data_IF_666836922432
#
_entry.id   IF_666836922432
#
_cell.length_a   1.000
_cell.length_b   1.000
_cell.length_c   1.000
_cell.angle_alpha   90.00
_cell.angle_beta   90.00
_cell.angle_gamma   90.00
#
_symmetry.space_group_name_H-M   'P 1'
#
loop_
_entity.id
_entity.type
_entity.pdbx_description
1 polymer ?
#
# COMPACT_ATOMS: atom_id res chain seq x y z
N UNK A 1 6.80 -8.02 37.35
CA UNK A 1 6.80 -6.71 36.74
C UNK A 1 7.84 -7.09 35.59
N UNK A 2 7.24 -7.59 34.10
CA UNK A 2 8.79 -7.39 33.41
C UNK A 2 8.90 -6.00 32.77
N UNK A 3 10.04 -5.49 32.92
CA UNK A 3 10.80 -3.96 32.56
C UNK A 3 10.58 -4.50 30.95
N UNK A 4 9.89 -3.36 30.49
CA UNK A 4 10.16 -3.45 28.83
C UNK A 4 11.59 -3.03 28.49
N UNK A 5 12.33 -3.96 27.68
CA UNK A 5 14.15 -3.66 27.08
C UNK A 5 13.84 -2.37 26.43
N UNK A 6 14.82 -1.37 26.85
CA UNK A 6 15.29 -0.08 25.90
C UNK A 6 15.09 -0.39 23.85
N UNK A 7 13.83 -0.38 23.55
CA UNK A 7 13.46 -0.17 22.28
C UNK A 7 14.20 -0.22 21.10
N UNK A 8 14.80 -1.58 20.74
CA UNK A 8 15.78 -1.23 19.41
C UNK A 8 14.79 -0.95 17.91
N UNK A 9 15.31 0.46 17.67
CA UNK A 9 14.66 1.07 16.34
C UNK A 9 14.51 -0.30 15.77
N UNK A 10 13.23 -0.05 14.97
CA UNK A 10 13.05 -0.80 13.62
C UNK A 10 13.86 -0.86 12.96
N UNK A 11 14.31 -1.94 12.01
CA UNK A 11 14.94 -2.05 10.45
C UNK A 11 13.57 -2.56 9.90
N UNK A 12 13.15 -0.93 8.81
CA UNK A 12 12.27 -1.36 7.96
C UNK A 12 12.89 -1.47 6.83
N UNK A 13 12.68 -3.08 5.83
CA UNK A 13 13.08 -3.34 4.25
C UNK A 13 11.78 -2.92 3.76
N UNK A 14 12.09 -2.38 2.65
CA UNK A 14 10.68 -2.55 1.48
C UNK A 14 11.58 -3.52 0.03
N UNK A 15 10.35 -4.29 -0.32
CA UNK A 15 10.77 -4.97 -1.36
C UNK A 15 9.19 -5.01 -2.31
N UNK A 16 9.49 -5.58 -3.09
CA UNK A 16 8.59 -5.94 -4.44
C UNK A 16 8.11 -7.17 -4.24
N UNK A 17 7.02 -7.53 -4.13
CA UNK A 17 6.56 -9.08 -3.57
C UNK A 17 5.28 -9.75 -4.76
N UNK A 18 5.40 -10.95 -5.01
CA UNK A 18 4.48 -12.06 -5.64
C UNK A 18 2.94 -11.41 -5.04
N UNK A 19 2.13 -11.63 -5.61
CA UNK A 19 0.75 -11.34 -4.85
C UNK A 19 0.44 -12.55 -3.77
N UNK A 20 0.39 -13.72 -4.14
CA UNK A 20 -0.19 -14.60 -2.92
C UNK A 20 1.11 -15.23 -2.12
N UNK A 21 2.00 -14.66 -2.02
CA UNK A 21 3.28 -14.11 -0.84
C UNK A 21 2.43 -13.40 -0.19
N UNK A 22 2.63 -12.21 -0.62
CA UNK A 22 2.25 -11.19 -0.01
C UNK A 22 0.69 -10.88 0.71
N UNK A 23 0.04 -11.62 -0.31
CA UNK A 23 -1.42 -12.01 0.08
C UNK A 23 -2.07 -12.52 1.91
N UNK A 24 -1.26 -13.85 1.79
CA UNK A 24 -0.90 -15.15 2.85
C UNK A 24 -0.89 -13.94 3.95
N UNK A 25 0.02 -13.33 4.13
CA UNK A 25 0.41 -12.23 5.46
C UNK A 25 -0.44 -10.95 5.84
N UNK A 26 -0.61 -10.85 4.71
CA UNK A 26 -1.48 -9.37 4.66
C UNK A 26 -3.12 -9.09 5.15
N UNK A 27 -3.11 -10.36 5.59
CA UNK A 27 -4.86 -10.49 5.37
C UNK A 27 -5.50 -10.35 6.85
N UNK A 28 -4.67 -10.21 7.97
CA UNK A 28 -5.04 -9.52 9.22
C UNK A 28 -5.43 -8.05 8.82
N UNK A 29 -3.82 -7.20 8.40
CA UNK A 29 -4.03 -5.82 8.02
C UNK A 29 -4.40 -5.06 7.22
N UNK A 30 -4.97 -6.04 6.27
CA UNK A 30 -6.41 -5.25 5.87
C UNK A 30 -7.46 -5.71 6.19
N UNK A 31 -7.89 -6.23 7.26
CA UNK A 31 -9.11 -6.24 7.80
C UNK A 31 -8.61 -4.91 8.78
N UNK A 32 -8.13 -4.32 9.50
CA UNK A 32 -7.35 -3.55 10.31
C UNK A 32 -7.58 -2.31 9.40
N UNK A 33 -6.94 -2.24 8.24
CA UNK A 33 -6.90 -1.43 7.23
C UNK A 33 -8.47 -0.72 6.59
N UNK A 34 -9.30 -2.02 6.54
CA UNK A 34 -10.53 -1.80 6.20
C UNK A 34 -11.60 -1.12 7.19
N UNK A 35 -11.24 -1.84 8.28
CA UNK A 35 -12.14 -0.90 9.96
C UNK A 35 -11.53 0.49 10.20
N UNK A 36 -10.63 0.56 9.80
CA UNK A 36 -10.06 2.27 9.59
C UNK A 36 -10.17 3.47 8.37
N UNK A 37 -10.53 2.89 7.48
CA UNK A 37 -10.72 3.70 6.17
C UNK A 37 -11.95 3.18 5.70
N UNK A 38 -12.73 2.10 5.69
CA UNK A 38 -13.80 1.99 5.03
C UNK A 38 -14.96 2.45 5.00
N UNK A 39 -15.77 3.40 4.09
CA UNK A 39 -17.17 4.11 4.26
C UNK A 39 -18.23 3.12 3.95
N UNK A 40 -19.79 3.28 4.57
CA UNK A 40 -20.51 2.40 4.54
C UNK A 40 -20.32 0.87 4.75
N UNK A 41 -19.84 0.58 5.98
CA UNK A 41 -19.00 -0.54 6.35
C UNK A 41 -20.69 -1.46 6.67
N UNK A 42 -21.23 -1.06 7.01
CA UNK A 42 -23.21 -1.19 7.27
C UNK A 42 -23.34 -2.12 6.01
N UNK A 43 -23.12 -1.65 4.64
CA UNK A 43 -23.49 -1.65 3.20
C UNK A 43 -22.93 -2.44 2.44
N UNK A 44 -21.57 -2.42 2.82
CA UNK A 44 -20.37 -2.96 1.95
C UNK A 44 -19.19 -3.56 2.69
N UNK A 45 -19.33 -4.97 2.62
CA UNK A 45 -18.48 -5.47 3.59
C UNK A 45 -16.82 -6.31 2.54
N UNK A 46 -16.36 -6.02 3.49
CA UNK A 46 -14.85 -6.90 2.84
C UNK A 46 -14.92 -7.81 2.45
N UNK A 47 -14.95 -8.09 1.03
CA UNK A 47 -14.62 -9.50 -0.14
C UNK A 47 -13.78 -9.30 -0.98
N UNK A 48 -12.04 -9.60 -0.59
CA UNK A 48 -11.39 -9.31 -1.73
C UNK A 48 -11.74 -10.47 -2.82
N UNK A 49 -11.36 -10.24 -3.77
CA UNK A 49 -11.39 -10.74 -5.10
C UNK A 49 -10.08 -11.61 -5.80
N UNK A 50 -10.02 -12.64 -5.19
CA UNK A 50 -8.11 -13.22 -5.08
C UNK A 50 -8.15 -13.32 -6.50
N UNK A 51 -8.79 -14.22 -7.05
CA UNK A 51 -8.86 -14.53 -8.46
C UNK A 51 -8.28 -13.05 -9.15
N UNK A 52 -9.64 -11.91 -9.35
CA UNK A 52 -9.14 -10.78 -9.97
C UNK A 52 -7.45 -10.38 -9.78
N UNK A 53 -7.18 -10.44 -8.24
CA UNK A 53 -5.71 -9.72 -8.43
C UNK A 53 -4.82 -10.63 -8.88
N UNK A 54 -4.95 -12.16 -8.70
CA UNK A 54 -4.05 -12.83 -9.62
C UNK A 54 -3.61 -12.68 -11.07
N UNK A 55 -4.98 -12.89 -11.94
CA UNK A 55 -5.02 -12.14 -13.05
C UNK A 55 -4.62 -10.87 -13.29
N UNK A 56 -4.64 -9.76 -12.74
CA UNK A 56 -3.69 -8.79 -12.40
C UNK A 56 -2.52 -8.93 -12.75
N UNK A 57 -2.04 -9.49 -11.79
CA UNK A 57 -0.64 -9.94 -11.03
C UNK A 57 0.11 -10.60 -12.52
N UNK A 58 -0.45 -11.41 -12.72
CA UNK A 58 -0.08 -12.72 -14.48
C UNK A 58 -0.12 -11.66 -14.96
N UNK A 59 -1.12 -10.67 -15.41
CA UNK A 59 -0.99 -9.76 -16.93
C UNK A 59 0.44 -8.61 -16.57
N UNK A 60 1.24 -8.55 -15.29
CA UNK A 60 2.12 -7.67 -15.34
C UNK A 60 1.40 -6.49 -14.92
N UNK A 61 -0.12 -6.29 -14.41
CA UNK A 61 -0.59 -5.18 -14.20
C UNK A 61 -0.37 -4.38 -12.98
N UNK A 62 -0.57 -5.21 -11.99
CA UNK A 62 -0.02 -5.47 -10.40
C UNK A 62 1.52 -5.63 -9.81
N UNK A 63 1.61 -4.09 -8.95
CA UNK A 63 2.81 -4.34 -8.34
C UNK A 63 2.39 -3.94 -7.06
N UNK A 64 3.39 -5.10 -6.28
CA UNK A 64 2.65 -4.70 -4.61
C UNK A 64 4.27 -4.66 -3.92
N UNK A 65 4.30 -3.85 -3.31
CA UNK A 65 5.46 -3.13 -2.46
C UNK A 65 5.32 -3.47 -0.76
N UNK A 66 6.10 -4.29 -0.26
CA UNK A 66 5.74 -4.37 0.93
C UNK A 66 6.80 -3.81 1.88
N UNK A 67 6.01 -3.35 3.03
CA UNK A 67 7.18 -3.16 4.46
C UNK A 67 7.13 -3.56 5.18
N UNK A 68 8.25 -4.06 5.89
CA UNK A 68 8.57 -5.24 6.85
C UNK A 68 9.62 -5.16 7.73
N UNK A 69 9.24 -5.68 9.25
CA UNK A 69 10.15 -5.12 10.09
C UNK A 69 11.63 -6.70 10.58
N UNK A 70 12.62 -6.56 9.75
CA UNK A 70 13.55 -7.12 9.52
C UNK A 70 14.30 -7.36 11.11
N UNK A 71 14.11 -7.04 12.14
CA UNK A 71 13.74 -7.38 13.59
C UNK A 71 13.43 -8.60 14.05
N UNK A 72 11.91 -8.55 13.66
CA UNK A 72 11.12 -9.51 13.67
C UNK A 72 11.17 -11.15 12.58
N UNK A 73 11.99 -11.93 12.75
CA UNK A 73 12.22 -12.63 11.63
C UNK A 73 11.89 -14.13 12.64
N UNK A 74 10.60 -15.41 12.27
CA UNK A 74 10.71 -16.45 12.46
C UNK A 74 12.20 -17.65 12.39
N UNK A 75 12.67 -16.79 11.36
CA UNK A 75 13.81 -17.85 10.66
C UNK A 75 14.98 -17.20 10.20
N UNK A 76 15.94 -17.58 9.54
CA UNK A 76 17.50 -16.77 9.11
C UNK A 76 16.99 -16.39 7.71
N UNK A 77 15.98 -16.65 7.02
CA UNK A 77 15.60 -16.27 5.57
C UNK A 77 14.49 -15.78 5.44
N UNK A 78 13.97 -15.65 6.74
CA UNK A 78 11.96 -14.95 6.78
C UNK A 78 12.50 -13.31 6.49
N UNK A 79 12.09 -12.86 5.47
CA UNK A 79 12.32 -11.12 5.78
C UNK A 79 11.43 -10.41 6.51
N UNK A 80 10.98 -10.54 8.02
CA UNK A 80 10.76 -10.11 8.57
C UNK A 80 9.18 -9.80 8.48
N UNK A 81 8.58 -9.09 9.97
CA UNK A 81 7.58 -9.11 10.04
C UNK A 81 6.62 -8.02 8.70
N UNK A 82 5.33 -8.23 8.26
CA UNK A 82 4.82 -7.66 7.40
C UNK A 82 4.69 -6.40 8.30
N UNK A 83 4.46 -5.19 8.00
CA UNK A 83 4.16 -4.05 8.63
C UNK A 83 3.18 -3.01 7.52
N UNK A 84 3.27 -3.32 7.05
CA UNK A 84 2.64 -2.04 5.51
C UNK A 84 2.66 -3.02 3.98
N UNK A 85 1.85 -2.23 3.30
CA UNK A 85 1.78 -2.29 1.94
C UNK A 85 1.58 -1.44 1.20
N UNK A 86 1.87 -1.32 -0.67
CA UNK A 86 1.49 -0.45 -1.20
C UNK A 86 0.87 -1.40 -1.93
N UNK A 87 -0.30 -1.65 -3.22
CA UNK A 87 -0.41 -2.48 -4.39
C UNK A 87 -1.14 -1.30 -5.20
N UNK A 88 -0.85 -1.38 -6.41
CA UNK A 88 -0.50 0.13 -7.41
C UNK A 88 -0.88 -1.10 -8.94
N UNK A 89 -1.43 -0.31 -9.46
CA UNK A 89 -2.13 -0.78 -11.09
C UNK A 89 -0.92 -0.10 -11.58
N UNK A 90 -0.32 -0.42 -12.92
CA UNK A 90 0.24 0.26 -14.55
C UNK A 90 -0.77 -0.18 -15.37
N UNK A 91 -0.75 0.91 -16.01
CA UNK A 91 -2.28 0.60 -17.04
C UNK A 91 -1.47 1.55 -18.18
N UNK A 92 -2.21 1.80 -19.00
CA UNK A 92 -1.58 2.89 -20.49
C UNK A 92 -3.10 3.99 -19.77
N UNK A 93 -2.55 4.55 -20.03
CA UNK A 93 -4.01 5.82 -19.85
C UNK A 93 -4.78 6.27 -21.49
N UNK A 94 -5.97 5.80 -20.92
CA UNK A 94 -6.99 6.13 -22.35
C UNK A 94 -6.54 7.13 -23.37
N UNK A 95 -6.35 8.36 -22.27
CA UNK A 95 -5.85 9.78 -23.39
C UNK A 95 -4.31 9.71 -23.53
N UNK A 96 -3.75 9.29 -23.17
CA UNK A 96 -2.29 9.06 -22.87
C UNK A 96 -1.66 7.92 -23.34
N UNK A 97 -1.73 7.22 -24.68
CA UNK A 97 -1.79 6.06 -25.40
C UNK A 97 -0.30 5.73 -25.22
N UNK A 98 0.97 6.57 -25.20
CA UNK A 98 2.11 5.97 -25.15
C UNK A 98 2.80 6.09 -23.82
N UNK A 99 1.94 6.27 -22.99
CA UNK A 99 2.29 6.59 -21.43
C UNK A 99 1.75 5.45 -20.15
N UNK A 100 2.35 5.32 -19.33
CA UNK A 100 2.45 4.04 -18.22
C UNK A 100 2.08 5.00 -17.45
N UNK A 101 0.72 4.51 -16.62
CA UNK A 101 -0.07 4.99 -15.26
C UNK A 101 0.13 4.19 -14.60
N UNK A 102 0.96 5.10 -13.25
CA UNK A 102 0.83 3.82 -12.09
C UNK A 102 -0.50 4.57 -11.14
N UNK A 103 -1.30 3.97 -10.46
CA UNK A 103 -2.70 4.15 -10.09
C UNK A 103 -2.65 3.05 -8.35
N UNK A 104 -2.55 3.96 -7.12
CA UNK A 104 -2.36 3.61 -6.59
C UNK A 104 -4.39 2.40 -5.75
N UNK A 105 -4.12 1.22 -5.83
CA UNK A 105 -5.17 0.80 -5.55
C UNK A 105 -5.44 0.97 -3.70
N UNK A 106 -4.66 0.41 -2.94
CA UNK A 106 -4.87 0.56 -1.41
C UNK A 106 -3.35 0.76 -0.91
N UNK A 107 -2.76 1.26 0.54
CA UNK A 107 -1.65 1.05 0.75
C UNK A 107 -2.11 1.16 2.54
N UNK A 108 -1.12 0.71 3.46
CA UNK A 108 -1.27 0.94 4.80
C UNK A 108 0.17 0.46 5.38
N UNK A 109 -0.08 1.12 6.48
CA UNK A 109 0.84 1.19 7.28
C UNK A 109 0.15 0.41 9.00
N UNK A 110 0.70 -0.62 9.70
CA UNK A 110 0.40 -1.03 10.79
C UNK A 110 0.71 0.40 11.66
N UNK A 111 -0.60 0.81 12.61
CA UNK A 111 -0.67 2.16 13.57
C UNK A 111 0.83 2.14 14.41
N UNK A 112 1.61 1.08 15.06
CA UNK A 112 2.81 1.02 15.52
C UNK A 112 4.05 1.53 14.94
N UNK A 113 4.18 0.87 13.64
CA UNK A 113 4.74 1.96 12.46
C UNK A 113 4.79 3.24 12.00
N UNK A 114 3.85 3.73 11.88
CA UNK A 114 3.49 5.05 11.68
C UNK A 114 4.37 6.07 11.76
N UNK A 115 5.06 5.99 13.08
CA UNK A 115 6.11 7.02 13.65
C UNK A 115 7.65 7.03 12.56
N UNK A 116 7.88 8.23 12.49
CA UNK A 116 9.08 8.59 11.82
C UNK A 116 8.68 8.53 10.34
N UNK A 117 9.97 8.04 9.62
CA UNK A 117 10.16 7.93 8.34
C UNK A 117 9.50 6.43 7.29
N UNK A 118 8.75 5.89 7.88
CA UNK A 118 7.93 4.53 7.87
C UNK A 118 7.25 4.92 6.39
N UNK A 119 6.38 5.57 5.92
CA UNK A 119 5.30 6.32 4.77
C UNK A 119 6.17 6.70 3.75
N UNK A 120 6.96 8.04 4.06
CA UNK A 120 7.84 8.08 3.27
C UNK A 120 8.65 7.63 2.25
N UNK A 121 9.44 6.48 3.06
CA UNK A 121 10.35 5.92 2.24
C UNK A 121 9.80 4.52 1.58
N UNK A 122 8.39 4.13 2.13
CA UNK A 122 7.67 2.87 1.19
C UNK A 122 7.06 3.96 0.04
N UNK A 123 6.98 4.84 -0.15
CA UNK A 123 6.14 5.63 -1.47
C UNK A 123 7.41 6.23 -1.85
N UNK A 124 8.96 6.61 -1.65
CA UNK A 124 9.63 6.69 -2.46
C UNK A 124 10.34 5.52 -3.00
N UNK A 125 9.96 3.93 -2.18
CA UNK A 125 10.56 2.89 -3.07
C UNK A 125 9.64 2.74 -4.19
N UNK A 126 8.31 3.23 -3.48
CA UNK A 126 7.04 2.86 -4.80
C UNK A 126 7.49 3.56 -6.34
N UNK A 127 7.67 4.92 -6.12
CA UNK A 127 7.50 5.79 -6.77
C UNK A 127 9.45 5.17 -8.02
N UNK A 128 10.15 5.13 -7.15
CA UNK A 128 11.74 4.33 -7.92
C UNK A 128 11.35 2.87 -9.01
N UNK A 129 10.12 1.79 -7.50
CA UNK A 129 9.95 0.89 -8.61
C UNK A 129 9.16 1.28 -9.82
N UNK A 130 8.19 1.78 -9.32
CA UNK A 130 6.91 1.92 -10.23
C UNK A 130 7.71 2.60 -11.76
N UNK A 131 8.72 3.73 -11.49
CA UNK A 131 9.64 4.40 -12.28
C UNK A 131 10.61 3.26 -13.29
N UNK A 132 11.11 2.43 -12.56
CA UNK A 132 11.91 1.54 -13.60
C UNK A 132 10.75 0.56 -14.29
N UNK A 133 9.46 0.33 -13.79
CA UNK A 133 8.59 0.07 -14.73
C UNK A 133 8.27 0.95 -15.82
N UNK A 134 8.65 1.72 -16.22
CA UNK A 134 8.49 2.87 -17.28
C UNK A 134 6.87 3.46 -16.62
N UNK A 135 6.44 3.75 -15.82
CA UNK A 135 5.75 4.42 -15.38
C UNK A 135 5.81 6.22 -15.29
N UNK A 136 5.38 6.78 -15.90
CA UNK A 136 5.81 8.55 -16.24
C UNK A 136 4.77 9.16 -14.99
N UNK A 137 3.70 8.97 -14.50
CA UNK A 137 2.66 9.27 -13.57
C UNK A 137 2.37 8.55 -12.66
N UNK A 138 2.39 8.71 -11.59
CA UNK A 138 1.89 7.98 -10.43
C UNK A 138 0.92 8.92 -10.09
N UNK A 139 -0.81 8.23 -9.15
CA UNK A 139 -1.49 8.93 -8.90
C UNK A 139 -2.17 7.90 -7.79
N UNK A 140 -2.61 8.78 -6.53
CA UNK A 140 -2.65 7.95 -5.10
C UNK A 140 -3.88 9.31 -4.78
N UNK A 141 -4.71 8.56 -4.09
CA UNK A 141 -5.93 9.33 -3.14
C UNK A 141 -5.88 8.48 -1.66
N UNK A 142 -6.10 10.01 -1.09
CA UNK A 142 -6.21 9.73 0.30
C UNK A 142 -7.57 9.88 0.80
N UNK A 143 -8.23 9.27 1.82
CA UNK A 143 -9.47 9.58 2.69
C UNK A 143 -9.26 10.61 3.31
N UNK A 144 -10.31 11.80 3.58
CA UNK A 144 -10.58 13.06 4.02
C UNK A 144 -10.21 12.98 5.83
N UNK A 145 -11.06 12.03 6.00
CA UNK A 145 -11.34 11.20 7.44
C UNK A 145 -10.08 11.06 8.28
N UNK A 146 -8.86 10.42 7.17
CA UNK A 146 -7.62 9.58 7.37
C UNK A 146 -6.83 10.00 6.52
N UNK A 147 -6.40 11.71 6.58
CA UNK A 147 -5.58 12.33 5.22
C UNK A 147 -4.26 12.46 5.84
N UNK A 148 -3.87 11.87 4.76
CA UNK A 148 -2.19 11.67 5.14
C UNK A 148 -1.56 12.48 3.87
N UNK A 149 -2.23 13.04 3.12
CA UNK A 149 -1.60 13.97 2.04
C UNK A 149 -0.23 14.94 2.15
N UNK A 150 -0.11 14.73 3.24
CA UNK A 150 1.51 15.61 4.00
C UNK A 150 2.21 14.82 3.36
N UNK A 151 2.34 13.69 3.64
CA UNK A 151 3.56 12.59 3.42
C UNK A 151 3.82 13.02 1.32
N UNK A 152 2.87 13.04 0.82
CA UNK A 152 2.68 13.60 -0.93
C UNK A 152 2.89 14.61 -0.96
N UNK A 153 2.70 15.85 -0.53
CA UNK A 153 3.31 17.18 -0.59
C UNK A 153 4.51 16.88 0.02
N UNK A 154 5.18 16.55 1.31
CA UNK A 154 6.89 16.07 1.49
C UNK A 154 7.26 15.57 0.54
N UNK A 155 7.18 14.47 -0.16
CA UNK A 155 7.34 14.20 -1.59
C UNK A 155 7.71 14.82 -2.81
N UNK A 156 7.00 15.91 -2.83
CA UNK A 156 6.96 16.60 -3.93
C UNK A 156 5.88 16.74 -4.89
N UNK A 157 4.85 15.95 -4.23
CA UNK A 157 3.51 15.44 -5.03
C UNK A 157 2.52 16.63 -5.10
N UNK A 158 1.65 16.84 -6.28
CA UNK A 158 0.75 17.91 -5.92
C UNK A 158 -0.59 17.32 -5.72
N UNK A 159 -1.39 17.91 -4.89
CA UNK A 159 -3.01 17.79 -5.27
C UNK A 159 -3.54 18.09 -6.42
N UNK A 160 -3.97 17.34 -7.16
CA UNK A 160 -5.06 17.42 -8.40
C UNK A 160 -6.34 17.63 -9.08
N UNK A 161 -7.03 16.48 -7.67
CA UNK A 161 -8.03 15.92 -8.11
C UNK A 161 -9.32 16.12 -6.65
N UNK A 162 -10.17 16.15 -6.74
CA UNK A 162 -10.89 15.80 -5.37
C UNK A 162 -12.04 14.60 -6.30
N UNK A 163 -12.13 13.78 -5.16
CA UNK A 163 -13.47 12.44 -5.01
C UNK A 163 -14.38 12.69 -5.06
N UNK A 164 -15.45 12.52 -5.86
CA UNK A 164 -16.63 12.19 -4.61
C UNK A 164 -17.21 10.90 -5.38
N UNK A 165 -18.11 10.62 -3.84
CA UNK A 165 -18.91 8.98 -4.14
C UNK A 165 -20.14 8.95 -3.17
N UNK A 166 -21.30 8.24 -4.00
CA UNK A 166 -22.53 7.82 -3.05
C UNK A 166 -22.68 6.48 -3.70
N UNK A 167 -23.51 5.58 -2.29
CA UNK A 167 -23.90 5.24 -2.41
C UNK A 167 -25.23 4.69 -3.61
N UNK A 168 -25.56 4.13 -3.84
CA UNK A 168 -26.50 3.93 -5.08
C UNK A 168 -27.36 2.19 -5.08
N UNK A 169 -26.89 1.68 -4.53
CA UNK A 169 -27.33 0.62 -4.13
C UNK A 169 -29.23 0.52 -3.07
N UNK A 170 -29.75 -0.51 -3.27
CA UNK A 170 -31.06 -0.74 -2.47
C UNK A 170 -30.33 -0.61 -0.75
#
# INVERSE_FOLDING_TARGET
>A
MATAAPGRSSVITYQIEPFDTAFEEAQELLVEHWEEIALNKDKIKLAVDVDRYRELADKGILQIVTARDANIQKWAWDPGKLIGYHVGMIVPHLHYRNDLFGMTDIFFIHPEYRKGRTGIELFKFVEKAMKERGVVKLMTAVKLHKDVGKIFEYLGWTETERSFCKYIGE
#
